data_IF_069947179897
#
_entry.id   IF_069947179897
#
_cell.length_a   1.000
_cell.length_b   1.000
_cell.length_c   1.000
_cell.angle_alpha   90.00
_cell.angle_beta   90.00
_cell.angle_gamma   90.00
#
_symmetry.space_group_name_H-M   'P 1'
#
loop_
_entity.id
_entity.type
_entity.pdbx_description
1 polymer ?
#
# COMPACT_ATOMS: atom_id res chain seq x y z
N UNK A 1 -8.39 -11.42 -13.32
CA UNK A 1 -7.54 -10.94 -13.29
C UNK A 1 -7.15 -10.09 -14.49
N UNK A 2 -6.51 -9.48 -14.68
CA UNK A 2 -5.93 -8.59 -15.73
C UNK A 2 -4.41 -9.37 -16.40
N UNK A 3 -4.43 -10.52 -15.75
CA UNK A 3 -2.93 -11.73 -16.03
C UNK A 3 -3.73 -12.83 -16.61
N UNK A 4 -5.00 -12.68 -16.59
CA UNK A 4 -5.46 -13.98 -17.45
C UNK A 4 -5.37 -14.22 -18.76
N UNK A 5 -5.12 -15.33 -19.38
CA UNK A 5 -4.98 -16.89 -18.82
C UNK A 5 -3.67 -17.03 -18.32
N UNK A 6 -2.65 -16.46 -17.86
CA UNK A 6 -1.74 -16.61 -17.18
C UNK A 6 -1.55 -16.64 -15.67
N UNK A 7 -2.84 -15.69 -14.85
CA UNK A 7 -3.46 -15.60 -14.30
C UNK A 7 -4.51 -16.96 -13.13
N UNK A 8 -4.74 -17.90 -12.80
CA UNK A 8 -5.26 -18.36 -12.02
C UNK A 8 -5.43 -18.66 -10.78
N UNK A 9 -6.40 -19.22 -10.34
CA UNK A 9 -6.99 -19.59 -8.49
C UNK A 9 -5.74 -19.67 -7.99
N UNK A 10 -4.89 -21.23 -8.48
CA UNK A 10 -3.85 -21.52 -8.18
C UNK A 10 -2.56 -20.82 -8.56
N UNK A 11 -2.55 -20.08 -9.06
CA UNK A 11 -1.23 -19.65 -9.73
C UNK A 11 -1.34 -17.67 -9.64
N UNK A 12 -1.72 -17.30 -8.60
CA UNK A 12 -1.94 -16.14 -8.60
C UNK A 12 -1.24 -15.29 -9.00
N UNK A 13 -1.40 -13.57 -9.10
CA UNK A 13 -0.98 -12.59 -10.80
C UNK A 13 0.67 -12.07 -9.60
N UNK A 14 1.13 -12.53 -8.25
CA UNK A 14 2.07 -11.98 -7.46
C UNK A 14 3.13 -13.11 -7.61
N UNK A 15 2.60 -14.49 -8.16
CA UNK A 15 3.49 -15.64 -8.46
C UNK A 15 4.33 -15.91 -9.97
N UNK A 16 3.07 -15.18 -10.77
CA UNK A 16 3.96 -14.86 -12.09
C UNK A 16 5.32 -14.71 -12.46
N UNK A 17 5.73 -15.35 -13.38
CA UNK A 17 7.30 -14.84 -13.98
C UNK A 17 7.09 -13.86 -15.08
N UNK A 18 6.76 -12.80 -15.07
CA UNK A 18 7.01 -11.58 -16.58
C UNK A 18 7.84 -11.44 -17.22
N UNK A 19 9.19 -11.27 -15.92
CA UNK A 19 10.20 -10.71 -16.79
C UNK A 19 11.44 -11.88 -15.88
N UNK A 20 11.97 -12.53 -17.02
CA UNK A 20 12.93 -13.49 -16.55
C UNK A 20 12.39 -15.15 -15.79
N UNK A 21 13.10 -14.98 -14.59
CA UNK A 21 13.58 -16.37 -13.65
C UNK A 21 12.45 -16.12 -12.41
N UNK A 22 12.24 -14.81 -12.25
CA UNK A 22 11.66 -14.50 -10.94
C UNK A 22 10.08 -14.28 -10.87
N UNK A 23 9.80 -14.90 -9.80
CA UNK A 23 7.95 -14.21 -9.50
C UNK A 23 8.24 -12.38 -9.62
N UNK A 24 6.70 -11.92 -9.66
CA UNK A 24 6.85 -10.45 -9.26
C UNK A 24 6.66 -10.27 -7.88
N UNK A 25 6.79 -10.94 -6.99
CA UNK A 25 6.54 -11.15 -4.84
C UNK A 25 8.25 -10.99 -5.29
N UNK A 26 8.79 -12.10 -5.63
CA UNK A 26 10.15 -12.36 -5.47
C UNK A 26 10.90 -10.84 -5.92
N UNK A 27 10.57 -10.29 -7.01
CA UNK A 27 11.05 -8.84 -7.24
C UNK A 27 11.03 -7.71 -6.12
N UNK A 28 10.04 -7.79 -6.18
CA UNK A 28 9.28 -7.10 -5.42
C UNK A 28 10.14 -7.10 -3.83
N UNK A 29 10.12 -8.21 -3.24
CA UNK A 29 11.45 -8.82 -2.04
C UNK A 29 12.34 -8.04 -2.11
N UNK A 30 13.02 -8.61 -3.73
CA UNK A 30 14.74 -8.39 -4.46
C UNK A 30 14.73 -6.43 -3.40
N UNK A 31 13.59 -5.87 -3.44
CA UNK A 31 13.77 -4.41 -4.12
C UNK A 31 13.63 -3.86 -2.93
N UNK A 32 12.64 -4.20 -1.76
CA UNK A 32 12.46 -4.29 -0.82
C UNK A 32 13.33 -4.07 0.49
N UNK A 33 14.21 -5.38 0.33
CA UNK A 33 15.49 -5.75 1.42
C UNK A 33 16.71 -4.47 0.70
N UNK A 34 16.95 -3.81 -0.09
CA UNK A 34 17.56 -2.53 -0.19
C UNK A 34 16.97 -1.36 0.23
N UNK A 35 15.96 -1.02 0.76
CA UNK A 35 15.52 -0.20 2.02
C UNK A 35 15.14 -0.25 2.84
N UNK A 36 15.17 -1.67 4.00
CA UNK A 36 14.71 -2.45 4.74
C UNK A 36 15.57 -3.27 5.35
N UNK A 37 15.67 -3.77 6.58
CA UNK A 37 16.07 -5.01 6.93
C UNK A 37 14.68 -6.05 7.12
N UNK A 38 15.54 -7.52 6.75
CA UNK A 38 14.45 -8.44 6.84
C UNK A 38 13.09 -8.84 7.78
N UNK A 39 13.23 -8.69 9.11
CA UNK A 39 12.89 -8.42 9.86
C UNK A 39 11.57 -7.37 10.38
N UNK A 40 12.05 -6.35 9.35
CA UNK A 40 10.88 -5.30 8.90
C UNK A 40 10.24 -5.10 7.72
N UNK A 41 9.71 -6.52 6.88
CA UNK A 41 9.53 -6.49 5.60
C UNK A 41 8.69 -8.00 6.36
N UNK A 42 7.10 -7.03 5.76
CA UNK A 42 5.25 -7.92 6.14
C UNK A 42 5.02 -8.45 5.23
N UNK A 43 4.44 -9.54 4.90
CA UNK A 43 3.36 -10.01 4.25
C UNK A 43 2.32 -10.02 4.14
N UNK A 44 1.49 -9.04 4.19
CA UNK A 44 -0.35 -9.40 4.31
C UNK A 44 -0.50 -10.46 3.35
N UNK A 45 -1.47 -11.43 3.74
CA UNK A 45 -1.88 -12.59 2.50
C UNK A 45 -2.92 -13.35 3.07
N UNK A 46 -3.83 -13.79 2.39
CA UNK A 46 -4.65 -15.00 2.83
C UNK A 46 -3.99 -16.48 3.25
N UNK A 47 -4.51 -17.16 3.79
CA UNK A 47 -4.08 -18.39 4.65
C UNK A 47 -3.96 -19.36 3.64
N UNK A 48 -4.71 -19.40 2.01
CA UNK A 48 -4.78 -19.82 1.09
C UNK A 48 -3.11 -19.66 0.29
N UNK A 49 -2.88 -18.67 0.59
CA UNK A 49 -1.40 -18.33 -0.39
C UNK A 49 -0.47 -17.98 0.22
N UNK A 50 -0.62 -18.26 1.85
CA UNK A 50 0.85 -17.92 2.82
C UNK A 50 1.95 -19.04 2.17
N UNK A 51 1.61 -20.34 2.26
CA UNK A 51 2.34 -21.22 2.41
C UNK A 51 3.23 -21.48 0.96
N UNK A 52 2.50 -20.60 0.07
CA UNK A 52 2.57 -20.47 -1.53
C UNK A 52 3.90 -19.51 -1.77
N UNK A 53 3.99 -18.39 -1.18
CA UNK A 53 4.58 -17.39 -1.26
C UNK A 53 5.60 -17.55 -0.35
N UNK A 54 5.45 -18.17 0.68
CA UNK A 54 6.59 -18.04 2.06
C UNK A 54 7.89 -18.64 1.39
N UNK A 55 7.58 -20.63 0.14
CA UNK A 55 8.18 -21.05 -0.08
C UNK A 55 9.22 -20.11 -1.51
N UNK A 56 8.53 -19.31 -2.13
CA UNK A 56 8.90 -18.60 -2.73
C UNK A 56 9.95 -17.65 -2.38
N UNK A 57 9.81 -17.10 -0.86
CA UNK A 57 10.57 -15.71 0.11
C UNK A 57 10.78 -16.52 1.29
N UNK A 58 11.70 -17.48 1.61
CA UNK A 58 11.54 -17.84 2.82
C UNK A 58 12.30 -17.45 3.46
N UNK A 59 13.31 -16.59 3.08
CA UNK A 59 14.05 -15.52 4.12
C UNK A 59 13.15 -14.78 4.66
N UNK A 60 11.77 -14.38 4.66
CA UNK A 60 11.49 -13.21 5.54
C UNK A 60 10.66 -14.22 6.98
N UNK A 61 10.35 -13.62 8.10
CA UNK A 61 10.64 -14.51 9.10
C UNK A 61 8.97 -15.28 9.19
N UNK A 62 8.74 -16.15 9.66
CA UNK A 62 7.31 -16.88 9.47
C UNK A 62 6.15 -15.51 9.82
N UNK A 63 6.66 -15.03 11.24
CA UNK A 63 6.04 -14.39 12.18
C UNK A 63 5.87 -12.99 11.54
N UNK A 64 6.16 -12.32 10.25
CA UNK A 64 5.78 -11.28 9.69
C UNK A 64 4.80 -11.99 8.56
N UNK A 65 4.40 -13.00 8.51
CA UNK A 65 3.62 -13.06 7.62
C UNK A 65 2.10 -12.54 8.25
N UNK A 66 1.36 -11.61 7.78
CA UNK A 66 0.12 -11.33 8.40
C UNK A 66 -0.97 -12.09 7.71
N UNK A 67 -1.87 -12.98 8.33
CA UNK A 67 -2.74 -13.84 7.42
C UNK A 67 -4.17 -13.11 7.87
N UNK A 68 -4.68 -12.68 6.75
CA UNK A 68 -6.38 -11.71 6.68
C UNK A 68 -7.26 -13.78 6.56
N UNK A 69 -7.98 -13.55 6.96
CA UNK A 69 -9.17 -14.44 7.39
C UNK A 69 -9.62 -14.42 5.81
N UNK A 70 -10.13 -13.61 5.29
CA UNK A 70 -10.91 -13.38 3.61
C UNK A 70 -10.28 -11.53 3.00
N UNK A 71 -10.34 -11.93 2.03
CA UNK A 71 -9.79 -11.07 1.19
C UNK A 71 -10.91 -9.40 1.38
N UNK A 72 -10.41 -8.53 2.18
CA UNK A 72 -11.77 -7.28 2.25
C UNK A 72 -11.42 -5.93 2.03
N UNK A 73 -10.36 -5.96 0.85
CA UNK A 73 -9.34 -4.72 0.03
C UNK A 73 -8.12 -4.38 0.61
N UNK A 74 -8.02 -3.13 0.58
CA UNK A 74 -6.56 -2.47 0.62
C UNK A 74 -6.71 -1.99 2.49
N UNK A 75 -7.83 -1.20 2.73
CA UNK A 75 -7.73 -0.58 3.63
C UNK A 75 -8.13 -1.56 4.97
N UNK A 76 -8.65 -2.38 5.05
CA UNK A 76 -8.91 -3.46 6.03
C UNK A 76 -6.82 -3.99 6.58
N UNK A 77 -6.65 -4.75 5.36
CA UNK A 77 -5.08 -5.47 4.99
C UNK A 77 -4.11 -4.62 5.41
N UNK A 78 -3.90 -3.41 5.24
CA UNK A 78 -3.24 -1.73 5.94
C UNK A 78 -3.27 -1.59 6.92
N UNK A 79 -4.83 -1.59 7.59
CA UNK A 79 -4.81 -1.48 8.92
C UNK A 79 -4.61 -2.51 9.91
N UNK A 80 -4.56 -4.12 9.47
CA UNK A 80 -4.17 -5.05 10.17
C UNK A 80 -2.54 -4.98 10.21
N UNK A 81 -1.63 -4.92 9.09
CA UNK A 81 -0.37 -4.76 9.23
C UNK A 81 -0.37 -3.60 9.86
N UNK A 82 -0.87 -2.43 9.85
CA UNK A 82 -0.35 -0.89 10.82
C UNK A 82 -0.90 -1.87 12.38
N UNK A 83 -1.50 -2.67 12.64
CA UNK A 83 -1.40 -3.15 13.73
C UNK A 83 -0.28 -3.87 14.37
N UNK A 84 0.12 -4.64 13.54
CA UNK A 84 1.22 -5.54 14.01
C UNK A 84 2.40 -4.40 13.80
N UNK A 85 2.68 -3.56 12.82
CA UNK A 85 3.89 -2.81 12.63
C UNK A 85 3.74 -1.67 13.89
N UNK A 86 2.72 -1.60 14.63
CA UNK A 86 2.40 -0.49 16.09
C UNK A 86 3.03 -0.79 17.03
N UNK A 87 2.33 -2.11 17.17
CA UNK A 87 2.61 -2.79 18.53
C UNK A 87 3.81 -3.34 18.70
N UNK A 88 4.74 -3.68 17.66
CA UNK A 88 5.99 -3.84 17.91
C UNK A 88 7.16 -2.05 17.71
N UNK A 89 6.72 -1.14 16.94
CA UNK A 89 6.99 0.26 17.15
C UNK A 89 6.00 1.23 17.19
N UNK A 90 5.70 1.59 17.85
CA UNK A 90 4.64 2.73 17.92
C UNK A 90 5.22 4.06 17.03
N UNK A 91 6.74 3.98 16.66
CA UNK A 91 7.08 5.56 15.82
C UNK A 91 7.26 5.00 14.47
N UNK A 92 6.81 3.59 14.22
CA UNK A 92 7.34 3.06 12.76
C UNK A 92 6.73 3.47 11.77
N UNK A 93 7.86 3.96 10.97
CA UNK A 93 7.66 4.45 9.45
C UNK A 93 6.84 3.02 8.69
N UNK A 94 5.81 3.08 8.01
CA UNK A 94 5.31 1.86 7.08
C UNK A 94 5.21 2.22 5.75
N UNK A 95 6.04 1.15 4.98
CA UNK A 95 5.89 1.62 3.54
C UNK A 95 4.53 0.77 2.86
N UNK A 96 3.64 0.80 2.35
CA UNK A 96 2.75 -0.25 1.64
C UNK A 96 3.43 -0.85 0.00
N UNK A 97 3.75 -1.57 -0.47
CA UNK A 97 3.89 -2.25 -1.68
C UNK A 97 3.08 -3.23 -1.65
N UNK A 98 2.50 -2.67 -3.73
CA UNK A 98 1.95 -4.10 -4.11
C UNK A 98 2.72 -4.98 -5.04
N UNK A 99 2.44 -6.32 -4.32
CA UNK A 99 3.49 -7.03 -4.63
C UNK A 99 3.38 -7.93 -6.51
N UNK A 100 2.67 -6.92 -6.82
CA UNK A 100 2.12 -7.03 -8.51
C UNK A 100 2.93 -5.82 -9.27
N UNK A 101 3.43 -5.22 -8.93
CA UNK A 101 4.22 -4.11 -9.84
C UNK A 101 5.48 -4.57 -10.17
N UNK A 102 5.90 -4.31 -11.79
CA UNK A 102 6.91 -4.37 -11.91
C UNK A 102 8.00 -2.87 -12.17
N UNK A 103 8.87 -3.05 -11.45
CA UNK A 103 9.52 -1.01 -10.98
C UNK A 103 11.18 -1.41 -11.86
N UNK A 104 11.91 -0.75 -12.60
CA UNK A 104 13.03 -0.68 -13.27
C UNK A 104 13.59 0.55 -13.13
N UNK A 105 14.71 0.37 -11.78
CA UNK A 105 15.78 1.62 -11.74
C UNK A 105 15.49 1.67 -10.05
N UNK A 106 16.31 0.23 -9.56
CA UNK A 106 16.33 0.43 -8.25
C UNK A 106 16.76 1.30 -6.80
N UNK A 107 17.93 1.97 -7.85
CA UNK A 107 18.59 3.30 -7.32
C UNK A 107 17.20 4.77 -7.58
N UNK A 108 16.41 5.17 -8.45
CA UNK A 108 15.35 5.82 -8.04
C UNK A 108 14.38 5.24 -7.48
N UNK A 109 14.19 4.37 -7.28
CA UNK A 109 12.84 3.66 -6.19
C UNK A 109 13.23 4.11 -4.86
N UNK A 110 14.99 3.74 -4.46
CA UNK A 110 15.29 3.57 -3.27
C UNK A 110 15.35 5.42 -2.66
N UNK A 111 15.71 6.01 -3.86
CA UNK A 111 15.59 7.73 -3.32
C UNK A 111 14.23 8.32 -3.02
N UNK A 112 13.53 7.95 -4.02
CA UNK A 112 11.87 8.36 -3.53
C UNK A 112 11.44 7.78 -2.42
N UNK A 113 11.38 6.83 -2.00
CA UNK A 113 11.11 5.82 -0.52
C UNK A 113 12.07 7.08 0.19
N UNK A 114 13.24 7.10 0.28
CA UNK A 114 13.87 7.60 1.32
C UNK A 114 13.41 9.49 1.43
N UNK A 115 13.30 9.86 0.40
CA UNK A 115 12.75 11.30 0.30
C UNK A 115 11.01 11.12 1.09
N UNK A 116 10.34 10.16 0.82
CA UNK A 116 9.29 10.02 1.30
C UNK A 116 9.41 9.53 2.96
N UNK A 117 10.20 8.85 3.37
CA UNK A 117 10.53 8.84 4.58
C UNK A 117 10.63 10.15 5.33
N UNK A 118 11.59 10.81 5.25
CA UNK A 118 12.11 12.15 5.27
C UNK A 118 11.16 13.04 5.61
N UNK A 119 9.63 13.17 4.70
CA UNK A 119 8.74 13.97 4.99
C UNK A 119 7.40 13.41 5.83
N UNK A 120 7.49 12.14 5.94
CA UNK A 120 6.82 11.52 7.09
C UNK A 120 7.25 11.59 8.76
N UNK A 121 8.61 12.04 8.33
CA UNK A 121 9.52 12.34 9.76
C UNK A 121 9.19 13.91 10.36
N UNK A 122 8.98 14.34 9.57
CA UNK A 122 9.23 16.01 9.79
C UNK A 122 7.25 16.49 10.11
N UNK A 123 6.08 15.79 9.22
CA UNK A 123 5.05 16.31 9.92
C UNK A 123 4.12 15.08 9.52
N UNK A 124 2.87 15.13 10.20
CA UNK A 124 2.09 13.53 10.39
C UNK A 124 1.31 13.86 8.91
N UNK A 125 1.71 13.13 8.03
CA UNK A 125 1.20 13.16 6.91
C UNK A 125 1.13 11.63 5.84
N UNK A 126 0.37 11.34 5.36
CA UNK A 126 0.46 10.56 3.76
C UNK A 126 0.96 10.54 2.39
N UNK A 127 1.79 10.15 2.28
CA UNK A 127 2.46 9.86 1.15
C UNK A 127 1.82 8.58 -0.02
N UNK A 128 1.66 9.40 -1.05
CA UNK A 128 1.31 8.36 -2.46
C UNK A 128 2.40 8.43 -3.22
N UNK A 129 2.35 7.77 -4.17
CA UNK A 129 3.61 7.49 -5.10
C UNK A 129 2.80 8.06 -6.28
N UNK A 130 3.20 8.53 -7.16
CA UNK A 130 2.73 9.45 -8.59
C UNK A 130 3.31 9.62 -9.63
N UNK A 131 3.03 8.25 -10.58
CA UNK A 131 3.45 8.00 -12.10
C UNK A 131 2.78 9.29 -13.08
N UNK A 132 3.68 9.82 -13.78
CA UNK A 132 3.12 10.63 -15.07
C UNK A 132 2.38 9.83 -15.95
N UNK A 133 1.61 10.17 -16.30
CA UNK A 133 0.62 9.19 -17.24
C UNK A 133 1.06 9.68 -18.67
N UNK A 134 1.17 8.32 -19.18
CA UNK A 134 1.41 8.25 -20.85
C UNK A 134 0.52 8.19 -21.56
N UNK A 135 -0.67 7.14 -21.30
CA UNK A 135 -2.18 7.67 -21.98
C UNK A 135 -3.35 8.04 -21.23
N UNK A 136 -4.35 8.00 -22.00
CA UNK A 136 -5.79 7.83 -21.05
C UNK A 136 -6.29 6.73 -20.42
N UNK A 137 -6.11 6.22 -18.98
CA UNK A 137 -5.72 5.30 -18.54
C UNK A 137 -7.07 5.26 -17.57
N UNK A 138 -8.43 4.36 -18.14
CA UNK A 138 -9.65 4.60 -17.32
C UNK A 138 -9.42 3.42 -15.83
N UNK A 139 -8.46 2.67 -16.01
CA UNK A 139 -8.07 1.36 -15.01
C UNK A 139 -7.39 2.07 -13.77
N UNK A 140 -6.71 2.97 -13.61
CA UNK A 140 -5.75 3.65 -12.55
C UNK A 140 -6.55 5.16 -11.87
N UNK A 141 -6.56 4.98 -10.61
CA UNK A 141 -6.33 5.88 -9.77
C UNK A 141 -5.64 7.28 -10.04
N UNK A 142 -6.27 8.52 -10.11
CA UNK A 142 -5.75 10.01 -10.67
C UNK A 142 -5.38 10.79 -9.45
N UNK A 143 -4.14 11.01 -8.94
CA UNK A 143 -3.80 12.14 -8.40
C UNK A 143 -3.51 13.61 -8.87
N UNK A 144 -4.67 15.00 -8.38
CA UNK A 144 -4.36 16.00 -8.53
C UNK A 144 -3.08 16.85 -7.90
N UNK A 145 -2.04 16.81 -8.28
CA UNK A 145 -1.39 17.51 -6.83
C UNK A 145 -1.27 19.35 -7.75
N UNK A 146 -0.35 19.87 -6.30
CA UNK A 146 -0.50 21.33 -6.51
C UNK A 146 1.05 21.62 -7.16
N UNK A 147 1.18 21.92 -7.74
CA UNK A 147 2.75 22.14 -8.88
C UNK A 147 3.19 23.42 -8.05
N UNK A 148 2.65 24.55 -7.62
CA UNK A 148 3.29 25.40 -6.68
C UNK A 148 3.96 25.64 -5.64
N UNK A 149 2.86 24.49 -4.94
CA UNK A 149 3.20 24.17 -3.58
C UNK A 149 4.18 22.91 -3.08
N UNK A 150 5.33 23.55 -3.85
CA UNK A 150 6.49 22.33 -3.71
C UNK A 150 6.83 22.35 -1.92
N UNK A 151 7.04 21.47 -1.15
CA UNK A 151 7.78 20.88 -0.20
C UNK A 151 8.97 21.08 0.24
N UNK A 152 9.56 21.11 1.01
CA UNK A 152 11.01 21.43 1.09
C UNK A 152 11.89 20.05 1.31
N UNK A 153 11.18 18.96 1.10
CA UNK A 153 11.49 17.44 0.50
C UNK A 153 11.41 17.45 -0.76
N UNK A 154 12.18 17.19 -1.37
CA UNK A 154 12.25 17.53 -3.26
C UNK A 154 11.50 16.02 -3.88
N UNK A 155 10.92 17.08 -4.93
CA UNK A 155 9.76 16.35 -5.33
C UNK A 155 8.39 15.90 -4.92
N UNK A 156 8.16 15.88 -3.67
CA UNK A 156 7.21 16.57 -2.62
C UNK A 156 5.88 17.29 -3.04
N UNK A 157 4.90 16.91 -2.93
CA UNK A 157 3.85 18.41 -3.63
C UNK A 157 2.22 17.69 -3.31
N UNK A 158 1.61 18.77 -2.07
CA UNK A 158 0.37 18.29 -1.86
C UNK A 158 -0.47 17.96 -2.71
N UNK A 159 -1.56 17.31 -2.32
CA UNK A 159 -3.21 16.39 -3.21
C UNK A 159 -3.43 17.26 -3.05
N UNK A 160 -4.10 17.85 -4.10
CA UNK A 160 -5.30 18.80 -4.18
C UNK A 160 -6.69 18.01 -4.57
N UNK A 161 -7.00 16.53 -4.93
CA UNK A 161 -7.95 15.61 -5.37
C UNK A 161 -7.51 14.35 -5.76
N UNK A 162 -8.65 13.32 -5.71
CA UNK A 162 -8.16 12.28 -6.08
C UNK A 162 -9.35 11.80 -6.76
N UNK A 163 -9.21 10.98 -8.06
CA UNK A 163 -10.04 10.74 -8.81
C UNK A 163 -9.68 9.09 -9.33
N UNK A 164 -11.06 8.66 -8.78
CA UNK A 164 -10.43 6.79 -8.89
C UNK A 164 -11.22 6.37 -10.07
N UNK A 165 -10.44 5.66 -11.21
CA UNK A 165 -10.86 4.88 -12.33
C UNK A 165 -12.01 6.00 -13.30
N UNK A 166 -11.33 7.44 -13.80
CA UNK A 166 -11.79 8.25 -14.39
C UNK A 166 -12.75 7.50 -15.74
N UNK A 167 -13.88 8.37 -16.37
CA UNK A 167 -14.35 7.85 -17.98
C UNK A 167 -13.18 8.52 -18.45
N UNK A 168 -12.94 7.82 -20.32
CA UNK A 168 -12.06 8.70 -21.05
C UNK A 168 -11.93 9.72 -21.22
N UNK A 169 -13.13 10.37 -21.59
CA UNK A 169 -12.80 11.85 -21.79
C UNK A 169 -12.25 12.19 -20.24
N UNK A 170 -12.47 12.40 -19.39
CA UNK A 170 -11.87 12.97 -17.84
C UNK A 170 -10.73 12.62 -17.65
N UNK A 171 -10.01 11.38 -18.23
CA UNK A 171 -8.71 10.79 -18.81
C UNK A 171 -7.68 11.86 -19.36
N UNK A 172 -8.62 11.99 -20.12
CA UNK A 172 -7.78 12.92 -21.66
C UNK A 172 -7.27 14.27 -20.93
N UNK A 173 -8.76 14.52 -20.42
CA UNK A 173 -8.42 16.16 -19.90
C UNK A 173 -7.28 15.99 -18.76
N UNK A 174 -7.25 15.05 -18.28
CA UNK A 174 -6.41 15.03 -16.78
C UNK A 174 -4.76 14.90 -17.53
N UNK A 175 -4.66 14.30 -18.54
CA UNK A 175 -3.50 14.00 -19.20
C UNK A 175 -2.83 15.76 -19.85
N UNK A 176 -3.78 16.20 -20.77
CA UNK A 176 -3.79 17.36 -21.31
C UNK A 176 -3.20 18.75 -19.99
N UNK A 177 -4.00 18.83 -18.93
CA UNK A 177 -4.09 19.99 -17.84
C UNK A 177 -2.62 19.45 -17.37
N UNK A 178 -1.81 18.77 -17.67
CA UNK A 178 -0.17 18.29 -16.83
C UNK A 178 0.17 18.37 -15.44
N UNK A 179 -1.51 18.35 -14.91
CA UNK A 179 -1.58 18.28 -13.48
C UNK A 179 -1.92 17.10 -12.40
N UNK A 180 -1.95 15.69 -13.10
CA UNK A 180 -2.15 14.55 -12.66
C UNK A 180 -1.30 13.55 -13.08
N UNK A 181 -1.22 12.83 -12.00
CA UNK A 181 -0.48 11.95 -11.95
C UNK A 181 -1.08 10.24 -11.86
N UNK A 182 -0.51 9.54 -12.32
CA UNK A 182 -1.44 7.94 -11.48
C UNK A 182 -1.09 7.54 -10.58
N UNK A 183 -2.08 7.57 -9.50
CA UNK A 183 -1.84 7.20 -8.14
C UNK A 183 -0.92 5.26 -8.39
N UNK A 184 0.15 4.97 -7.81
CA UNK A 184 1.25 3.78 -7.89
C UNK A 184 0.41 2.77 -7.15
N UNK A 185 -0.69 3.21 -6.04
CA UNK A 185 -0.91 2.49 -4.78
C UNK A 185 0.11 2.06 -4.43
N UNK A 186 1.26 2.57 -3.93
CA UNK A 186 2.08 2.36 -3.15
C UNK A 186 2.18 3.90 -2.10
N UNK A 187 2.32 3.65 -1.23
CA UNK A 187 2.32 4.38 0.45
C UNK A 187 3.26 4.36 1.54
N UNK A 188 3.59 5.66 2.23
CA UNK A 188 4.40 5.98 3.13
C UNK A 188 3.71 7.11 4.08
N UNK A 189 4.16 6.58 5.29
CA UNK A 189 3.18 7.58 6.33
C UNK A 189 3.70 6.38 7.67
N UNK A 190 3.68 7.09 8.80
CA UNK A 190 4.01 6.54 10.34
C UNK A 190 2.45 5.54 10.73
N UNK A 191 3.12 4.31 11.18
CA UNK A 191 1.78 3.07 11.19
C UNK A 191 0.78 4.00 12.24
N UNK A 192 1.27 4.82 13.24
CA UNK A 192 0.32 6.11 14.33
C UNK A 192 -1.05 6.86 13.06
N UNK A 193 -0.16 7.37 12.45
CA UNK A 193 -0.72 8.23 11.40
C UNK A 193 -1.88 7.37 10.76
N UNK A 194 -1.92 6.91 10.24
CA UNK A 194 -2.79 5.62 9.08
C UNK A 194 -3.85 4.91 10.09
N UNK A 195 -3.67 4.60 11.39
CA UNK A 195 -4.30 3.88 12.43
C UNK A 195 -5.47 5.28 12.60
N UNK A 196 -5.01 6.36 13.26
CA UNK A 196 -5.68 7.53 13.66
C UNK A 196 -6.65 8.11 12.56
N UNK A 197 -6.28 7.84 10.56
CA UNK A 197 -6.79 8.48 10.03
C UNK A 197 -8.12 7.28 9.38
N UNK A 198 -7.90 5.94 10.18
CA UNK A 198 -8.69 4.83 10.16
C UNK A 198 -10.08 5.11 11.07
N UNK A 199 -9.41 5.88 12.30
CA UNK A 199 -10.49 5.58 13.25
C UNK A 199 -11.05 7.14 12.73
N UNK A 200 -10.91 8.01 11.91
CA UNK A 200 -11.61 9.10 11.71
C UNK A 200 -12.53 9.01 10.33
N UNK A 201 -11.96 8.28 9.58
CA UNK A 201 -12.95 8.08 8.67
C UNK A 201 -13.31 6.69 8.69
N UNK A 202 -13.18 5.68 9.06
CA UNK A 202 -13.44 4.30 8.64
C UNK A 202 -13.90 3.83 10.40
N UNK A 203 -14.91 4.46 10.82
CA UNK A 203 -14.60 4.12 12.37
C UNK A 203 -15.36 2.77 13.06
N UNK A 204 -16.17 1.94 12.04
CA UNK A 204 -16.54 0.45 11.92
C UNK A 204 -15.46 0.01 11.97
N UNK A 205 -14.01 -0.09 10.87
CA UNK A 205 -12.94 -0.63 10.92
C UNK A 205 -11.95 -0.65 11.94
N UNK A 206 -12.08 0.96 12.63
CA UNK A 206 -11.38 1.29 13.84
C UNK A 206 -11.69 0.27 14.88
N UNK A 207 -13.08 -0.08 14.93
CA UNK A 207 -14.03 -0.61 16.26
C UNK A 207 -13.34 -2.56 16.10
N UNK A 208 -13.52 -2.60 14.96
CA UNK A 208 -13.08 -3.75 14.70
C UNK A 208 -10.97 -4.23 14.80
N UNK A 209 -10.62 -3.18 14.56
CA UNK A 209 -9.52 -3.13 14.76
C UNK A 209 -8.39 -3.09 16.24
N UNK A 210 -9.59 -2.28 16.67
CA UNK A 210 -8.93 -1.85 18.51
C UNK A 210 -9.03 -3.20 19.12
N UNK A 211 -10.28 -4.31 18.94
CA UNK A 211 -10.60 -5.25 19.08
C UNK A 211 -9.54 -6.08 19.05
N UNK A 212 -9.56 -6.55 17.85
CA UNK A 212 -8.21 -7.21 17.48
C UNK A 212 -6.83 -6.82 18.09
N UNK A 213 -6.57 -5.52 18.26
CA UNK A 213 -5.15 -4.82 18.68
C UNK A 213 -4.78 -5.21 20.32
N UNK A 214 -5.98 -5.39 21.09
CA UNK A 214 -6.68 -5.57 22.47
C UNK A 214 -5.82 -7.39 22.61
N UNK A 215 -6.32 -8.27 21.63
CA UNK A 215 -5.99 -9.62 21.75
C UNK A 215 -5.03 -9.89 20.91
N UNK A 216 -3.99 -9.06 19.95
CA UNK A 216 -2.90 -9.19 19.35
C UNK A 216 -1.70 -9.76 20.84
N UNK A 217 -1.10 -11.07 20.47
CA UNK A 217 -0.18 -11.30 21.11
C UNK A 217 -0.54 -12.11 22.50
N UNK A 218 -2.36 -12.72 22.36
CA UNK A 218 -2.73 -13.42 23.45
C UNK A 218 -3.54 -14.88 22.55
N UNK A 219 -3.43 -15.92 23.20
CA UNK A 219 -3.99 -16.86 22.71
C UNK A 219 -5.75 -16.75 22.40
N UNK A 220 -5.93 -15.62 22.05
CA UNK A 220 -7.48 -15.35 21.85
C UNK A 220 -7.37 -14.84 20.38
N UNK A 221 -6.24 -14.15 20.18
CA UNK A 221 -5.63 -13.86 19.20
C UNK A 221 -6.45 -14.16 17.61
N UNK A 222 -6.59 -15.55 17.30
CA UNK A 222 -6.90 -15.41 16.21
C UNK A 222 -8.56 -16.01 16.20
N UNK A 223 -8.98 -16.20 17.34
CA UNK A 223 -10.50 -16.37 17.56
C UNK A 223 -11.47 -14.80 17.23
N UNK A 224 -10.66 -13.69 18.04
CA UNK A 224 -10.61 -12.51 17.87
C UNK A 224 -11.00 -11.74 16.58
N UNK A 225 -9.40 -12.07 16.10
CA UNK A 225 -9.36 -11.99 14.11
C UNK A 225 -10.58 -12.57 13.30
N UNK A 226 -10.50 -13.95 13.45
CA UNK A 226 -11.75 -14.26 12.73
C UNK A 226 -13.30 -13.45 12.92
N UNK A 227 -13.53 -13.43 14.01
CA UNK A 227 -14.68 -12.55 14.43
C UNK A 227 -15.30 -11.67 14.11
N UNK A 228 -13.94 -11.04 14.28
CA UNK A 228 -14.04 -8.99 14.15
C UNK A 228 -13.89 -9.04 12.09
N UNK A 229 -13.26 -9.76 11.72
CA UNK A 229 -12.72 -9.63 10.15
C UNK A 229 -14.16 -10.03 9.78
N UNK A 230 -15.18 -10.66 10.05
CA UNK A 230 -16.15 -11.18 10.01
C UNK A 230 -17.45 -9.81 9.68
N UNK A 231 -17.35 -8.91 10.44
CA UNK A 231 -17.83 -7.50 10.80
C UNK A 231 -17.35 -6.29 9.78
N UNK A 232 -16.35 -6.80 9.42
CA UNK A 232 -15.09 -5.90 8.20
C UNK A 232 -16.16 -5.72 7.06
N UNK A 233 -16.16 -4.55 6.55
CA UNK A 233 -16.68 -4.26 5.02
C UNK A 233 -15.17 -3.84 4.40
N UNK A 234 -15.60 -4.67 2.93
CA UNK A 234 -14.54 -4.25 2.16
C UNK A 234 -14.48 -2.75 1.53
N UNK A 235 -13.38 -2.52 1.90
CA UNK A 235 -13.02 -0.50 1.17
C UNK A 235 -11.57 -0.74 0.72
N UNK A 236 -11.22 0.20 0.10
CA UNK A 236 -10.16 0.69 -0.34
C UNK A 236 -9.49 1.92 0.36
N UNK A 237 -7.94 1.62 0.44
CA UNK A 237 -7.39 2.80 1.08
C UNK A 237 -7.68 4.06 0.37
N UNK A 238 -7.33 3.67 -1.00
CA UNK A 238 -8.51 5.29 -1.37
C UNK A 238 -9.35 5.75 -1.22
N UNK A 239 -10.57 5.19 -1.49
CA UNK A 239 -12.20 5.60 -0.95
C UNK A 239 -12.22 5.93 0.19
N UNK A 240 -11.79 4.97 1.47
CA UNK A 240 -12.00 4.75 2.92
C UNK A 240 -10.86 6.32 3.47
N UNK A 241 -9.63 6.54 2.84
CA UNK A 241 -9.08 7.42 3.31
C UNK A 241 -8.31 8.74 2.90
N UNK A 242 -7.94 8.40 1.21
CA UNK A 242 -6.87 8.99 0.74
C UNK A 242 -7.80 10.45 0.21
N UNK A 243 -9.00 9.84 -0.50
CA UNK A 243 -9.93 10.58 -0.83
C UNK A 243 -10.21 11.97 -0.39
N UNK A 244 -10.84 11.49 1.22
CA UNK A 244 -10.99 12.40 2.21
C UNK A 244 -10.01 12.87 2.90
N UNK A 245 -9.25 12.81 3.30
CA UNK A 245 -7.74 13.24 4.45
C UNK A 245 -7.48 14.22 3.69
N UNK A 246 -6.86 15.26 4.40
CA UNK A 246 -6.29 16.45 4.00
C UNK A 246 -4.98 16.51 4.12
N UNK A 247 -4.35 15.68 5.02
CA UNK A 247 -2.95 15.65 4.62
C UNK A 247 -2.61 14.52 3.79
N UNK A 248 -2.92 14.56 2.68
CA UNK A 248 -1.94 13.51 1.77
C UNK A 248 -0.98 14.80 0.88
N UNK A 249 0.11 13.65 0.29
CA UNK A 249 0.55 14.38 -0.67
C UNK A 249 1.03 13.38 -1.19
N UNK A 250 1.98 13.92 -2.81
CA UNK A 250 2.39 12.62 -3.19
C UNK A 250 3.97 13.11 -3.52
N UNK A 251 5.12 12.43 -4.42
CA UNK A 251 5.75 11.92 -4.77
C UNK A 251 6.22 11.69 -6.38
N UNK A 252 6.49 12.74 -7.21
CA UNK A 252 6.44 11.87 -8.56
C UNK A 252 7.60 11.00 -8.58
N UNK A 253 6.98 9.99 -9.53
CA UNK A 253 8.34 9.30 -9.51
C UNK A 253 8.31 8.74 -11.30
N UNK A 254 10.30 8.22 -11.37
CA UNK A 254 10.30 8.61 -13.04
C UNK A 254 11.17 6.47 -13.48
N UNK A 255 10.36 5.79 -12.96
CA UNK A 255 11.17 4.27 -12.68
C UNK A 255 10.21 3.55 -13.48
#
# INVERSE_FOLDING_TARGET
SRFWPKSRENTPKQLLKILGKETMIRLTYNRLREIADLDKIFVVVSAKLSKLIHNDIPEIPEENFIIEPSGKNTAPAIGLAALHIFKRDSNAIMGVYPADHLIIGDSKFKNIITNAQKMVEQKPCLITIGIEPTYPATGYGYIQYDSNKKMDVKGVYKVKTFAEKPEKETAEKFIISGEFLWNAGMFVWKAEIILLEIKTFMCELHDSLDSIYDALGTPQYETVLDREWELVHPESIDYGILEKAKNVYTIKADF
#
